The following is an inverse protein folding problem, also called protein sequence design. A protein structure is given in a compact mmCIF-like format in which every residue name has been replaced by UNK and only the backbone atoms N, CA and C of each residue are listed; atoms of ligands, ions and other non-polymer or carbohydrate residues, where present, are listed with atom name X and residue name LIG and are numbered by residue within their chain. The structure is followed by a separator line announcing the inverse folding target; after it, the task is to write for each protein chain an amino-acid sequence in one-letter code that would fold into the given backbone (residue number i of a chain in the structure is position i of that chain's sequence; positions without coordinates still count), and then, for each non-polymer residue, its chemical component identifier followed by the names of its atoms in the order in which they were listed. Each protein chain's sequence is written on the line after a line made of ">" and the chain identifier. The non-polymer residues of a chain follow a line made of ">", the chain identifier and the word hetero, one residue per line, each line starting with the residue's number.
data_IF_564890732949
#
_entry.id   IF_564890732949
#
_cell.length_a   1.000
_cell.length_b   1.000
_cell.length_c   1.000
_cell.angle_alpha   90.00
_cell.angle_beta   90.00
_cell.angle_gamma   90.00
#
_symmetry.space_group_name_H-M   'P 1'
#
loop_
_entity.id
_entity.type
_entity.pdbx_description
1 polymer ?
#
# COMPACT_ATOMS: atom_id res chain seq x y z
N UNK A 1 15.73 -18.72 17.83
CA UNK A 1 14.80 -18.06 16.91
C UNK A 1 13.28 -18.53 17.24
N UNK A 2 12.32 -17.75 17.55
CA UNK A 2 10.62 -18.30 17.64
C UNK A 2 10.22 -19.11 16.70
N UNK A 3 9.55 -19.92 16.98
CA UNK A 3 9.14 -21.04 16.71
C UNK A 3 7.55 -20.15 15.86
N UNK A 4 7.65 -20.42 14.32
CA UNK A 4 6.36 -19.88 13.25
C UNK A 4 5.11 -20.61 13.95
N UNK A 5 3.80 -20.27 13.45
CA UNK A 5 3.13 -20.76 13.69
C UNK A 5 2.64 -22.47 12.32
N UNK A 6 2.50 -23.11 13.37
CA UNK A 6 2.47 -24.49 12.48
C UNK A 6 1.82 -24.68 11.36
N UNK A 7 0.54 -23.75 11.02
CA UNK A 7 -0.55 -24.06 9.59
C UNK A 7 -0.58 -22.79 9.26
N UNK A 8 -0.12 -21.94 9.59
CA UNK A 8 -0.31 -20.52 9.37
C UNK A 8 1.10 -19.34 9.56
N UNK A 9 0.58 -18.30 8.57
CA UNK A 9 2.09 -17.48 8.83
C UNK A 9 1.14 -15.86 9.19
N UNK A 10 1.30 -15.33 10.32
CA UNK A 10 0.58 -14.34 10.85
C UNK A 10 1.06 -12.37 10.32
N UNK A 11 0.41 -12.47 9.23
CA UNK A 11 1.21 -11.13 9.02
C UNK A 11 0.32 -10.10 9.28
N UNK A 12 1.32 -8.87 9.72
CA UNK A 12 0.34 -6.73 9.93
C UNK A 12 0.54 -6.45 8.53
N UNK A 13 -0.02 -5.52 8.32
CA UNK A 13 -0.24 -4.59 7.24
C UNK A 13 0.36 -3.04 7.80
N UNK A 14 1.59 -2.78 7.65
CA UNK A 14 1.62 -1.20 7.98
C UNK A 14 2.03 -0.01 7.13
N UNK A 15 0.64 1.27 7.68
CA UNK A 15 0.23 2.01 6.75
C UNK A 15 1.73 3.34 6.55
N UNK A 16 1.82 3.49 5.81
CA UNK A 16 3.31 4.31 5.19
C UNK A 16 3.29 5.79 5.84
N UNK A 17 1.79 6.24 6.63
CA UNK A 17 2.13 7.00 7.74
C UNK A 17 2.74 6.59 9.22
N UNK A 18 2.25 6.26 9.62
CA UNK A 18 2.70 4.99 11.13
C UNK A 18 4.65 4.28 10.53
N UNK A 19 4.80 4.01 9.28
CA UNK A 19 5.71 3.66 8.94
C UNK A 19 6.82 5.41 8.94
N UNK A 20 6.53 6.43 8.24
CA UNK A 20 7.01 7.45 8.29
C UNK A 20 7.63 7.91 10.27
N UNK A 21 6.31 7.99 10.41
CA UNK A 21 6.52 7.91 12.38
C UNK A 21 7.47 7.76 13.33
N UNK A 22 7.91 6.34 12.44
CA UNK A 22 9.37 5.75 13.01
C UNK A 22 10.39 6.45 12.99
N UNK A 23 10.89 7.40 14.17
CA UNK A 23 11.59 8.21 14.49
C UNK A 23 12.76 7.73 15.26
N UNK A 24 12.58 6.54 16.25
CA UNK A 24 13.22 6.04 17.20
C UNK A 24 12.64 4.90 17.00
N UNK A 25 13.95 4.01 16.32
CA UNK A 25 13.51 2.36 15.85
C UNK A 25 13.56 1.40 17.68
N UNK A 26 14.47 2.07 18.81
CA UNK A 26 14.69 1.19 20.03
C UNK A 26 13.39 1.34 20.66
N UNK A 27 12.69 2.61 20.81
CA UNK A 27 11.23 2.84 21.03
C UNK A 27 10.47 2.07 20.05
N UNK A 28 10.30 1.98 18.67
CA UNK A 28 9.25 1.02 18.11
C UNK A 28 9.16 -0.32 18.55
N UNK A 29 10.78 -0.43 18.64
CA UNK A 29 11.15 -1.86 19.23
C UNK A 29 10.33 -2.69 20.29
N UNK A 30 10.32 -1.54 20.98
CA UNK A 30 9.42 -2.08 22.47
C UNK A 30 7.88 -2.38 22.33
N UNK A 31 7.47 -0.91 21.52
CA UNK A 31 5.94 -1.08 21.11
C UNK A 31 5.43 -2.43 20.47
N UNK A 32 6.77 -3.14 19.40
CA UNK A 32 6.33 -4.31 18.51
C UNK A 32 6.78 -5.20 18.89
N UNK A 33 7.36 -5.21 20.60
CA UNK A 33 7.43 -6.50 21.67
C UNK A 33 6.07 -6.47 22.22
N UNK A 34 5.36 -5.59 22.21
CA UNK A 34 4.00 -6.05 22.72
C UNK A 34 2.88 -6.88 22.71
N UNK A 35 2.76 -6.44 20.46
CA UNK A 35 2.14 -7.46 19.65
C UNK A 35 3.32 -8.71 19.62
N UNK A 36 4.24 -8.67 19.51
CA UNK A 36 5.14 -10.19 19.21
C UNK A 36 4.76 -11.19 20.86
N UNK A 37 4.58 -10.54 21.90
CA UNK A 37 3.78 -11.14 23.07
C UNK A 37 2.55 -12.17 23.07
N UNK A 38 1.85 -12.08 22.07
CA UNK A 38 0.45 -11.86 21.62
C UNK A 38 0.36 -12.90 20.31
N UNK A 39 1.34 -12.14 19.70
CA UNK A 39 0.47 -13.00 18.21
C UNK A 39 2.39 -13.36 17.47
N UNK A 40 2.79 -14.27 17.10
CA UNK A 40 4.23 -14.73 16.57
C UNK A 40 4.08 -13.97 15.14
N UNK A 41 4.44 -12.37 14.60
CA UNK A 41 4.55 -12.23 13.44
C UNK A 41 5.60 -12.54 12.19
N UNK A 42 5.18 -13.12 11.29
CA UNK A 42 6.30 -13.76 10.64
C UNK A 42 6.28 -13.06 9.62
N UNK A 43 5.39 -11.88 9.29
CA UNK A 43 5.32 -11.33 7.53
C UNK A 43 4.58 -9.86 7.92
N UNK A 44 5.32 -8.59 7.56
CA UNK A 44 4.80 -7.49 7.28
C UNK A 44 4.93 -6.82 6.03
N UNK A 45 3.84 -6.62 5.50
CA UNK A 45 3.48 -5.44 4.25
C UNK A 45 3.67 -4.06 4.78
N UNK A 46 4.59 -3.64 4.09
CA UNK A 46 5.35 -2.23 4.52
C UNK A 46 4.82 -1.00 3.47
N UNK A 47 3.46 -0.42 3.69
CA UNK A 47 2.98 0.60 2.56
C UNK A 47 4.21 1.51 2.10
N UNK A 48 4.22 1.96 0.98
CA UNK A 48 4.69 2.85 0.31
C UNK A 48 3.82 3.99 -0.35
N UNK A 49 2.77 3.73 -0.24
CA UNK A 49 2.15 4.80 -0.96
C UNK A 49 0.37 4.63 0.06
N UNK A 50 0.02 6.05 0.23
CA UNK A 50 -1.60 5.90 1.03
C UNK A 50 -1.68 7.68 1.21
N UNK A 51 -3.11 8.16 0.48
CA UNK A 51 -3.44 9.50 0.52
C UNK A 51 -2.46 10.95 0.13
N UNK A 52 -2.00 10.15 -0.98
CA UNK A 52 -0.73 11.40 -1.75
C UNK A 52 0.24 11.22 -0.95
N UNK A 53 0.41 10.53 0.54
CA UNK A 53 1.90 10.43 1.03
C UNK A 53 3.02 9.23 0.69
N UNK A 54 4.38 9.42 -0.01
CA UNK A 54 4.98 8.57 -0.30
C UNK A 54 5.96 8.53 1.48
N UNK A 55 7.10 7.19 1.64
CA UNK A 55 8.01 6.75 2.10
C UNK A 55 9.41 7.39 1.05
N UNK A 56 10.22 8.01 1.91
CA UNK A 56 11.49 8.00 1.70
C UNK A 56 12.26 6.39 1.69
N UNK A 57 12.98 6.62 0.25
CA UNK A 57 13.69 5.21 0.17
C UNK A 57 14.89 4.68 1.37
N UNK A 58 15.60 5.45 1.69
CA UNK A 58 16.33 5.47 2.85
C UNK A 58 15.75 5.13 4.24
N UNK A 59 14.34 5.76 4.60
CA UNK A 59 13.66 5.83 5.87
C UNK A 59 13.26 4.37 5.18
N UNK A 60 12.43 3.65 4.67
CA UNK A 60 11.99 2.26 4.18
C UNK A 60 12.54 1.16 4.31
N UNK A 61 14.50 1.09 3.46
CA UNK A 61 15.46 0.41 3.84
C UNK A 61 15.63 0.56 4.93
N UNK A 62 15.77 1.23 6.38
CA UNK A 62 15.97 0.77 7.92
C UNK A 62 14.45 0.50 8.37
N UNK A 63 13.63 0.52 8.05
CA UNK A 63 12.55 -0.33 8.38
C UNK A 63 12.36 -2.04 8.06
N UNK A 64 12.87 -1.86 6.83
CA UNK A 64 13.22 -3.24 6.29
C UNK A 64 14.25 -3.65 7.12
N UNK A 65 15.09 -3.52 7.22
CA UNK A 65 16.21 -3.71 7.69
C UNK A 65 16.10 -4.01 9.60
N UNK A 66 14.96 -3.17 9.72
CA UNK A 66 14.50 -3.88 11.31
C UNK A 66 13.40 -4.55 11.29
N UNK A 67 13.02 -5.06 10.43
CA UNK A 67 12.32 -6.31 10.45
C UNK A 67 12.93 -7.38 10.43
N UNK A 68 13.55 -7.62 9.25
CA UNK A 68 14.88 -8.56 8.98
C UNK A 68 15.26 -8.92 9.82
N UNK A 69 16.08 -7.88 10.34
CA UNK A 69 17.39 -8.64 11.52
C UNK A 69 16.11 -9.27 12.97
N UNK A 70 14.72 -9.33 13.04
CA UNK A 70 13.93 -9.67 13.69
C UNK A 70 13.83 -11.15 13.24
N UNK A 71 13.72 -10.99 12.20
CA UNK A 71 13.61 -12.85 11.18
C UNK A 71 11.93 -12.39 10.93
N UNK A 72 11.50 -11.28 10.71
CA UNK A 72 10.32 -11.21 9.94
C UNK A 72 10.25 -11.01 8.74
N UNK A 73 9.18 -11.62 7.85
CA UNK A 73 9.54 -11.39 6.52
C UNK A 73 8.70 -9.81 6.10
N UNK A 74 9.64 -9.35 5.11
CA UNK A 74 8.70 -8.13 4.87
C UNK A 74 8.44 -7.90 3.11
N UNK A 75 7.36 -7.10 2.43
CA UNK A 75 7.09 -7.54 1.90
C UNK A 75 6.04 -5.82 1.28
N UNK A 76 5.88 -5.73 0.13
CA UNK A 76 5.41 -4.13 -0.29
C UNK A 76 4.24 -4.11 -0.05
N UNK A 77 3.32 -2.50 0.23
CA UNK A 77 1.83 -2.71 0.25
C UNK A 77 1.75 -1.13 -0.45
N UNK A 78 0.76 -1.33 -0.36
CA UNK A 78 0.07 0.20 -2.19
C UNK A 78 -1.09 0.38 -1.88
N UNK A 79 -1.38 1.51 -1.23
CA UNK A 79 -3.27 1.45 -1.28
C UNK A 79 -3.37 2.97 -2.17
N UNK A 80 -4.01 2.63 -3.42
CA UNK A 80 -4.61 3.41 -4.02
C UNK A 80 -5.38 4.34 -3.69
N UNK A 81 -5.28 5.20 -2.59
CA UNK A 81 -6.41 6.20 -2.32
C UNK A 81 -5.38 7.81 -2.72
N UNK A 82 -6.54 8.79 -3.31
CA UNK A 82 -5.98 9.76 -3.45
C UNK A 82 -5.88 11.24 -1.88
N UNK A 83 -4.85 11.83 -1.98
CA UNK A 83 -5.02 13.15 -0.78
C UNK A 83 -6.52 13.48 -0.31
N UNK A 84 -6.81 13.78 0.53
CA UNK A 84 -8.20 14.38 1.40
C UNK A 84 -8.54 15.05 0.56
N UNK A 85 -9.50 15.78 0.02
CA UNK A 85 -10.23 16.80 -0.51
C UNK A 85 -10.89 17.50 0.55
N UNK A 86 -10.88 17.04 1.54
CA UNK A 86 -12.04 18.02 2.74
C UNK A 86 -13.24 17.58 2.80
N UNK A 87 -14.11 16.73 1.59
CA UNK A 87 -15.52 16.03 1.47
C UNK A 87 -15.55 15.36 2.40
N UNK A 88 -14.57 14.93 3.41
CA UNK A 88 -14.84 13.67 4.06
C UNK A 88 -14.83 11.94 2.99
N UNK A 89 -14.65 10.76 3.66
CA UNK A 89 -14.97 9.72 3.04
C UNK A 89 -13.06 9.10 2.55
N UNK A 90 -13.85 8.41 1.34
CA UNK A 90 -12.49 7.70 0.53
C UNK A 90 -11.79 8.78 -0.82
N UNK A 91 -11.01 8.77 -0.71
CA UNK A 91 -10.75 9.68 -2.04
C UNK A 91 -10.42 8.68 -3.24
N UNK A 92 -11.21 7.48 -3.93
CA UNK A 92 -10.21 6.71 -5.18
C UNK A 92 -9.82 7.02 -5.71
N UNK A 93 -8.71 6.63 -6.53
CA UNK A 93 -7.97 7.51 -7.76
C UNK A 93 -8.92 7.45 -8.80
N UNK A 94 -8.24 8.21 -9.88
CA UNK A 94 -9.10 8.52 -11.38
C UNK A 94 -8.05 7.75 -12.18
N UNK A 95 -8.44 6.58 -12.84
CA UNK A 95 -7.68 5.83 -13.64
C UNK A 95 -7.89 6.52 -15.29
N UNK A 96 -8.76 7.17 -15.67
CA UNK A 96 -8.32 7.73 -16.99
C UNK A 96 -7.75 9.23 -16.45
N UNK A 97 -7.28 9.44 -15.56
CA UNK A 97 -6.00 10.58 -15.42
C UNK A 97 -4.73 10.39 -15.85
N UNK A 98 -4.02 11.02 -16.62
CA UNK A 98 -2.88 11.11 -16.99
C UNK A 98 -1.75 11.32 -15.85
N UNK A 99 -1.85 11.98 -14.92
CA UNK A 99 -1.55 12.32 -13.85
C UNK A 99 -1.49 11.28 -12.72
N UNK A 100 -2.65 10.83 -12.73
CA UNK A 100 -2.73 9.64 -11.66
C UNK A 100 -2.24 7.97 -12.29
N UNK A 101 -1.98 7.88 -13.65
CA UNK A 101 -1.38 6.60 -13.96
C UNK A 101 0.09 7.05 -13.72
N UNK A 102 0.76 7.87 -14.09
CA UNK A 102 2.42 8.37 -14.14
C UNK A 102 2.50 8.47 -11.97
N UNK A 103 1.75 9.14 -11.38
CA UNK A 103 2.38 8.79 -10.14
C UNK A 103 1.87 7.33 -9.95
N UNK A 104 1.08 6.58 -10.16
CA UNK A 104 0.88 5.20 -9.47
C UNK A 104 2.15 4.27 -9.94
N UNK A 105 2.45 4.24 -11.53
CA UNK A 105 3.37 3.83 -11.78
C UNK A 105 4.68 4.23 -11.39
N UNK A 106 4.95 5.83 -10.53
CA UNK A 106 6.20 5.78 -9.89
C UNK A 106 6.12 4.96 -8.62
N UNK A 107 4.91 4.65 -8.25
CA UNK A 107 4.73 4.28 -6.69
C UNK A 107 4.69 2.66 -6.71
N UNK A 108 4.61 2.17 -8.10
CA UNK A 108 4.86 0.72 -8.03
C UNK A 108 6.08 0.46 -8.39
N UNK A 109 7.05 1.14 -9.43
CA UNK A 109 8.38 0.85 -9.86
C UNK A 109 9.13 1.34 -8.28
N UNK A 110 8.86 2.27 -7.86
CA UNK A 110 9.60 2.41 -6.22
C UNK A 110 9.36 0.87 -5.40
N UNK A 111 7.79 1.10 -5.50
CA UNK A 111 7.93 -0.34 -4.15
C UNK A 111 8.79 -1.58 -5.23
N UNK A 112 8.50 -2.22 -6.50
CA UNK A 112 8.91 -3.16 -6.75
C UNK A 112 10.46 -3.15 -6.88
N UNK A 113 11.16 -2.02 -6.71
CA UNK A 113 12.65 -1.67 -6.56
C UNK A 113 12.97 -2.18 -5.15
N UNK A 114 12.14 -2.59 -3.85
CA UNK A 114 12.67 -2.64 -2.71
C UNK A 114 11.78 -3.96 -2.18
N UNK A 115 10.83 -4.93 -2.78
CA UNK A 115 10.37 -6.21 -2.32
C UNK A 115 9.60 -6.98 -3.60
N UNK A 116 10.09 -8.07 -3.21
CA UNK A 116 9.50 -9.31 -4.71
C UNK A 116 8.69 -9.99 -4.24
N UNK A 117 7.55 -9.27 -3.26
CA UNK A 117 5.87 -9.21 -3.29
C UNK A 117 5.44 -8.23 -2.90
N UNK A 118 4.54 -7.61 -3.79
CA UNK A 118 3.65 -6.58 -3.32
C UNK A 118 2.28 -6.96 -2.94
N UNK A 119 1.44 -6.33 -2.20
CA UNK A 119 0.14 -6.88 -2.38
C UNK A 119 -0.64 -5.34 -2.72
N UNK A 120 -1.91 -5.04 -3.19
CA UNK A 120 -2.31 -3.98 -3.83
C UNK A 120 -3.95 -4.40 -2.68
N UNK A 121 -4.35 -2.54 -2.38
CA UNK A 121 -5.06 -2.87 -0.66
C UNK A 121 -6.35 -2.87 -1.32
N UNK A 122 -7.61 -2.93 -0.38
CA UNK A 122 -8.93 -3.04 -1.37
C UNK A 122 -9.55 -1.67 -1.81
N UNK A 123 -8.87 -0.57 -1.32
CA UNK A 123 -8.63 0.57 -2.22
C UNK A 123 -8.18 0.79 -3.54
N UNK A 124 -7.96 -0.13 -3.92
CA UNK A 124 -7.90 -0.56 -5.43
C UNK A 124 -9.24 -0.66 -6.53
N UNK A 125 -10.02 0.44 -6.11
CA UNK A 125 -11.29 0.37 -6.95
C UNK A 125 -11.11 2.04 -7.76
N UNK A 126 -12.20 2.40 -8.35
CA UNK A 126 -12.60 3.57 -8.86
C UNK A 126 -13.85 4.03 -8.95
N UNK A 127 -14.70 5.28 -8.49
CA UNK A 127 -16.01 5.24 -8.07
C UNK A 127 -16.31 7.26 -9.40
N UNK A 128 -14.84 7.33 -10.15
CA UNK A 128 -14.44 8.27 -10.30
C UNK A 128 -16.02 8.66 -11.49
N UNK A 129 -16.72 10.07 -11.66
CA UNK A 129 -17.28 10.53 -12.87
C UNK A 129 -17.03 11.46 -13.15
N UNK A 130 -15.76 12.71 -13.35
CA UNK A 130 -15.31 13.49 -13.71
C UNK A 130 -15.41 13.08 -15.41
N UNK A 131 -15.20 14.39 -16.11
CA UNK A 131 -15.47 14.38 -17.19
C UNK A 131 -14.75 13.64 -18.00
N UNK A 132 -13.26 13.52 -17.98
CA UNK A 132 -12.65 12.81 -18.38
C UNK A 132 -13.17 11.18 -18.38
N UNK A 133 -13.67 10.57 -17.30
CA UNK A 133 -14.27 8.99 -17.01
C UNK A 133 -15.07 9.51 -17.84
N UNK A 134 -16.36 10.24 -17.58
CA UNK A 134 -17.61 10.27 -18.57
C UNK A 134 -17.35 9.91 -20.38
N UNK A 135 -16.51 11.30 -20.96
CA UNK A 135 -15.86 10.85 -22.08
C UNK A 135 -15.14 9.40 -22.28
N UNK A 136 -14.88 9.09 -21.52
CA UNK A 136 -14.04 7.62 -21.68
C UNK A 136 -15.11 6.56 -21.59
N UNK A 137 -15.98 6.78 -20.83
CA UNK A 137 -17.14 5.33 -20.48
C UNK A 137 -18.06 4.95 -21.86
N UNK A 138 -17.99 5.96 -22.49
CA UNK A 138 -18.92 7.05 -23.97
C UNK A 138 -20.48 5.93 -23.75
N UNK A 139 -20.83 4.76 -24.77
CA UNK A 139 -22.04 4.29 -24.40
C UNK A 139 -22.48 3.22 -23.62
N UNK A 140 -20.85 2.47 -22.53
CA UNK A 140 -21.09 1.37 -22.06
C UNK A 140 -21.74 1.85 -20.44
N UNK A 141 -22.24 0.52 -19.92
CA UNK A 141 -22.58 1.01 -18.60
C UNK A 141 -21.29 1.39 -17.62
N UNK A 142 -22.02 1.67 -16.34
CA UNK A 142 -20.75 2.27 -15.53
C UNK A 142 -19.34 0.88 -15.05
N UNK A 143 -20.22 -0.07 -15.03
CA UNK A 143 -20.12 -1.49 -14.75
C UNK A 143 -18.80 -1.86 -15.33
N UNK A 144 -19.20 -2.22 -16.52
CA UNK A 144 -18.59 -2.53 -17.87
C UNK A 144 -17.14 -1.75 -18.05
N UNK A 145 -17.43 -0.03 -17.85
CA UNK A 145 -16.38 0.38 -18.09
C UNK A 145 -15.66 0.37 -17.44
N UNK A 146 -15.90 0.18 -15.63
CA UNK A 146 -14.81 0.31 -14.54
C UNK A 146 -14.36 -0.84 -14.67
N UNK A 147 -15.18 -1.90 -14.78
CA UNK A 147 -14.31 -3.74 -15.06
C UNK A 147 -13.04 -3.92 -16.08
N UNK A 148 -13.23 -3.13 -17.46
CA UNK A 148 -12.58 -2.93 -18.16
C UNK A 148 -11.47 -2.08 -18.03
N UNK A 149 -11.44 -0.71 -17.66
CA UNK A 149 -10.83 0.14 -16.83
C UNK A 149 -9.54 -0.48 -15.78
N UNK A 150 -10.17 -1.13 -14.88
CA UNK A 150 -9.35 -1.44 -13.93
C UNK A 150 -8.75 -3.10 -14.13
N UNK A 151 -9.35 -3.86 -15.28
CA UNK A 151 -8.18 -4.82 -15.93
C UNK A 151 -6.76 -4.02 -16.73
N UNK A 152 -7.66 -2.74 -17.61
CA UNK A 152 -6.14 -2.57 -18.56
C UNK A 152 -5.50 -1.97 -17.51
N UNK A 153 -5.43 -1.44 -16.55
CA UNK A 153 -4.18 -0.89 -15.22
C UNK A 153 -3.73 -2.06 -15.08
N UNK A 154 -4.33 -3.06 -14.87
CA UNK A 154 -4.05 -4.00 -14.49
C UNK A 154 -2.63 -5.19 -15.43
N UNK A 155 -2.64 -5.07 -16.77
CA UNK A 155 -1.94 -5.85 -17.68
C UNK A 155 -0.73 -4.88 -18.08
#
# INVERSE_FOLDING_TARGET
>A
MKENYKNFNAAIYCPVKNLIDIKDFEKFGKEFDWIEKNINVGKVYLETYRHGTTIDEKHMKKVIDFFKQRGIETSGGITTDGPDDGEGGFNPLCYTSESTRTMLTEVVEFTASLFDEVILDDFYFTNCRCESCIEAKKDRTWSEFRIELMKEISE
#
